data_IF_974635511356
#
_entry.id   IF_974635511356
#
_cell.length_a   1.000
_cell.length_b   1.000
_cell.length_c   1.000
_cell.angle_alpha   90.00
_cell.angle_beta   90.00
_cell.angle_gamma   90.00
#
_symmetry.space_group_name_H-M   'P 1'
#
loop_
_entity.id
_entity.type
_entity.pdbx_description
1 polymer ?
#
# COMPACT_ATOMS: atom_id res chain seq x y z
N UNK A 1 5.38 -3.23 36.83
CA UNK A 1 5.77 -2.36 36.02
C UNK A 1 4.86 -1.13 35.11
N UNK A 2 4.36 -0.49 35.80
CA UNK A 2 2.91 0.23 35.02
C UNK A 2 3.72 1.29 33.98
N UNK A 3 3.42 1.26 32.57
CA UNK A 3 3.81 2.51 31.87
C UNK A 3 2.43 3.06 31.72
N UNK A 4 3.12 4.35 32.33
CA UNK A 4 2.41 5.31 32.13
C UNK A 4 1.86 5.58 30.57
N UNK A 5 -0.08 5.85 30.53
CA UNK A 5 -0.04 6.13 28.47
C UNK A 5 0.55 7.39 28.25
N UNK A 6 1.32 7.32 26.94
CA UNK A 6 1.54 8.14 26.05
C UNK A 6 1.21 9.51 26.06
N UNK A 7 1.88 10.50 26.89
CA UNK A 7 1.03 11.73 26.71
C UNK A 7 0.44 12.13 25.43
N UNK A 8 -0.57 13.04 24.95
CA UNK A 8 -0.53 13.35 23.82
C UNK A 8 -0.10 14.65 23.55
N UNK A 9 1.31 13.86 22.44
CA UNK A 9 1.98 15.70 22.40
C UNK A 9 1.03 15.93 21.33
N UNK A 10 0.93 17.14 21.21
CA UNK A 10 0.77 18.25 20.28
C UNK A 10 0.82 17.90 18.73
N UNK A 11 0.19 18.11 17.87
CA UNK A 11 0.78 17.17 16.59
C UNK A 11 2.06 18.07 15.76
N UNK A 12 3.20 17.30 15.83
CA UNK A 12 4.47 17.42 16.45
C UNK A 12 4.36 18.13 14.72
N UNK A 13 5.39 19.56 14.67
CA UNK A 13 5.70 20.78 13.54
C UNK A 13 6.49 19.52 12.18
N UNK A 14 5.49 18.98 11.28
CA UNK A 14 5.74 17.98 10.05
C UNK A 14 4.87 17.25 10.01
N UNK A 15 3.59 17.36 10.26
CA UNK A 15 2.41 16.78 10.32
C UNK A 15 1.14 17.51 9.42
N UNK A 16 1.70 17.66 7.98
CA UNK A 16 0.72 18.04 6.99
C UNK A 16 -0.56 17.05 6.91
N UNK A 17 -2.00 17.40 7.09
CA UNK A 17 -2.93 16.63 5.74
C UNK A 17 -4.27 17.66 4.95
N UNK A 18 -4.63 17.33 4.47
CA UNK A 18 -5.02 17.28 3.13
C UNK A 18 -6.13 16.67 2.15
N UNK A 19 -7.38 16.85 2.34
CA UNK A 19 -8.82 16.21 1.88
C UNK A 19 -9.46 16.80 0.43
N UNK A 20 -9.43 16.35 -0.16
CA UNK A 20 -10.30 16.56 -1.45
C UNK A 20 -11.14 15.15 -1.83
N UNK A 21 -12.27 15.71 -3.11
CA UNK A 21 -12.52 14.61 -3.35
C UNK A 21 -12.08 13.43 -3.85
N UNK A 22 -12.51 12.06 -3.44
CA UNK A 22 -11.70 10.88 -3.72
C UNK A 22 -10.24 10.92 -3.36
N UNK A 23 -9.83 11.49 -2.16
CA UNK A 23 -8.39 11.77 -1.26
C UNK A 23 -8.34 12.05 -0.30
N UNK A 24 -7.69 11.26 0.44
CA UNK A 24 -7.31 11.82 1.92
C UNK A 24 -5.78 11.83 2.06
N UNK A 25 -4.98 12.40 2.28
CA UNK A 25 -3.73 12.48 2.12
C UNK A 25 -2.99 13.30 3.85
N UNK A 26 -2.27 12.27 4.17
CA UNK A 26 -1.31 13.00 5.29
C UNK A 26 0.21 12.88 5.40
N UNK A 27 1.22 13.70 5.69
CA UNK A 27 2.41 13.41 5.39
C UNK A 27 2.55 13.76 6.78
N UNK A 28 4.13 13.02 6.94
CA UNK A 28 4.34 13.15 8.21
C UNK A 28 6.23 13.37 7.82
N UNK A 29 6.68 14.41 8.59
CA UNK A 29 8.20 14.81 8.39
C UNK A 29 8.77 14.21 9.33
N UNK A 30 9.98 13.56 9.20
CA UNK A 30 11.12 12.40 10.03
C UNK A 30 11.89 12.32 9.70
N UNK A 31 12.95 13.90 10.04
CA UNK A 31 14.51 13.73 9.79
C UNK A 31 14.30 14.03 8.08
N UNK A 32 15.06 12.85 7.30
CA UNK A 32 15.54 12.86 6.04
C UNK A 32 14.39 12.10 5.59
N UNK A 33 13.19 11.42 6.42
CA UNK A 33 12.51 10.46 5.68
C UNK A 33 11.00 11.60 5.81
N UNK A 34 10.24 11.75 4.65
CA UNK A 34 9.10 12.09 4.83
C UNK A 34 7.76 10.62 4.45
N UNK A 35 6.69 10.64 5.63
CA UNK A 35 5.97 9.62 5.26
C UNK A 35 4.83 10.24 4.59
N UNK A 36 4.31 9.57 3.48
CA UNK A 36 3.01 10.16 2.75
C UNK A 36 1.94 8.72 3.13
N UNK A 37 1.32 9.00 4.19
CA UNK A 37 -0.30 8.21 3.97
C UNK A 37 -1.36 8.66 3.18
N UNK A 38 -1.72 8.10 2.08
CA UNK A 38 -2.80 8.31 1.39
C UNK A 38 -4.07 7.25 1.25
N UNK A 39 -5.22 8.07 1.14
CA UNK A 39 -6.62 7.32 0.94
C UNK A 39 -7.13 7.28 -0.28
N UNK A 40 -7.36 6.75 -1.09
CA UNK A 40 -8.23 6.99 -2.32
C UNK A 40 -9.62 6.64 -2.40
N UNK A 41 -10.52 6.94 -2.82
CA UNK A 41 -12.01 6.21 -3.05
C UNK A 41 -12.08 6.60 -4.94
N UNK A 42 -13.04 6.29 -5.47
CA UNK A 42 -13.46 6.72 -6.61
C UNK A 42 -14.39 7.78 -6.94
N UNK A 43 -14.01 8.84 -7.44
CA UNK A 43 -14.90 9.82 -7.53
C UNK A 43 -16.04 9.19 -8.76
N UNK A 44 -16.92 9.81 -8.65
CA UNK A 44 -18.36 9.74 -9.53
C UNK A 44 -17.99 9.23 -10.99
N UNK A 45 -18.35 8.08 -11.23
CA UNK A 45 -17.81 7.33 -13.02
C UNK A 45 -16.38 7.40 -13.31
N UNK A 46 -15.44 7.34 -11.95
CA UNK A 46 -14.17 7.42 -12.26
C UNK A 46 -13.80 5.21 -12.59
N UNK A 47 -13.15 5.12 -13.52
CA UNK A 47 -12.64 3.78 -13.96
C UNK A 47 -11.59 3.45 -13.03
N UNK A 48 -11.61 1.99 -12.56
CA UNK A 48 -10.68 1.84 -11.39
C UNK A 48 -8.60 2.06 -12.70
N UNK A 49 -8.87 1.95 -13.73
CA UNK A 49 -7.77 2.61 -14.37
C UNK A 49 -7.02 3.84 -13.90
N UNK A 50 -8.00 4.89 -14.09
CA UNK A 50 -8.20 6.24 -14.11
C UNK A 50 -7.57 6.54 -12.12
N UNK A 51 -8.27 5.87 -11.49
CA UNK A 51 -7.91 5.82 -9.92
C UNK A 51 -6.65 5.10 -9.51
N UNK A 52 -6.41 4.43 -10.58
CA UNK A 52 -4.53 3.77 -10.50
C UNK A 52 -4.10 5.29 -11.35
N UNK A 53 -4.18 5.82 -12.42
CA UNK A 53 -3.29 7.02 -13.12
C UNK A 53 -2.94 8.57 -11.75
N UNK A 54 -4.60 8.40 -11.35
CA UNK A 54 -4.47 9.12 -10.09
C UNK A 54 -3.57 9.19 -8.63
N UNK A 55 -3.27 7.70 -8.19
CA UNK A 55 -1.94 7.20 -7.45
C UNK A 55 -0.82 7.58 -7.67
N UNK A 56 -0.71 7.01 -9.54
CA UNK A 56 0.88 7.49 -9.80
C UNK A 56 0.83 9.19 -9.47
N UNK A 57 0.18 10.01 -10.58
CA UNK A 57 0.15 11.61 -9.95
C UNK A 57 0.32 11.86 -8.57
N UNK A 58 -0.15 11.23 -7.76
CA UNK A 58 -0.06 11.74 -6.32
C UNK A 58 1.51 11.18 -5.97
N UNK A 59 1.92 9.80 -6.22
CA UNK A 59 3.47 9.83 -6.01
C UNK A 59 4.69 10.67 -6.46
N UNK A 60 4.10 10.57 -7.58
CA UNK A 60 5.05 11.66 -8.74
C UNK A 60 5.05 12.69 -8.07
N UNK A 61 4.35 13.48 -7.71
CA UNK A 61 4.11 14.88 -7.49
C UNK A 61 5.08 14.97 -5.93
N UNK A 62 5.06 14.03 -4.67
CA UNK A 62 5.57 13.75 -3.91
C UNK A 62 7.00 13.14 -3.89
N UNK A 63 7.90 12.84 -5.42
CA UNK A 63 8.79 11.85 -4.93
C UNK A 63 8.75 10.70 -4.54
N UNK A 64 7.85 9.95 -4.33
CA UNK A 64 7.40 9.09 -3.09
C UNK A 64 7.05 7.99 -3.75
N UNK A 65 7.89 6.94 -3.02
CA UNK A 65 7.87 5.21 -3.08
C UNK A 65 7.15 4.70 -2.38
N UNK A 66 6.58 3.32 -3.06
CA UNK A 66 5.14 3.35 -2.20
C UNK A 66 6.15 1.80 -1.47
N UNK A 67 5.76 1.44 0.03
CA UNK A 67 6.24 0.71 1.11
C UNK A 67 4.64 -0.08 1.39
N UNK A 68 3.74 0.07 1.14
CA UNK A 68 2.51 -0.75 1.41
C UNK A 68 1.89 -0.14 0.34
N UNK A 69 0.74 -0.84 -0.19
CA UNK A 69 -0.25 -0.95 -0.76
C UNK A 69 -1.67 -1.93 -0.66
N UNK A 70 -2.73 -1.80 -0.05
CA UNK A 70 -3.82 -2.29 -0.12
C UNK A 70 -5.26 -1.52 -0.97
N UNK A 71 -5.33 -2.92 -1.67
CA UNK A 71 -6.67 -2.46 -2.37
C UNK A 71 -8.45 -3.14 -1.65
N UNK A 72 -9.35 -2.07 -2.06
CA UNK A 72 -10.31 -2.89 -1.25
C UNK A 72 -11.13 -3.13 -2.43
N UNK A 73 -11.83 -4.47 -2.89
CA UNK A 73 -12.58 -4.09 -3.95
C UNK A 73 -12.86 -5.76 -3.96
N UNK A 74 -14.28 -6.05 -5.16
CA UNK A 74 -14.37 -7.44 -5.36
C UNK A 74 -13.00 -8.02 -6.14
N UNK A 75 -12.40 -8.88 -6.08
CA UNK A 75 -11.22 -9.81 -7.12
C UNK A 75 -11.50 -9.62 -8.07
N UNK A 76 -12.65 -9.82 -8.53
CA UNK A 76 -12.99 -9.87 -9.92
C UNK A 76 -12.31 -8.51 -10.95
N UNK A 77 -11.83 -7.51 -10.14
CA UNK A 77 -11.53 -6.27 -10.37
C UNK A 77 -9.79 -5.90 -10.37
N UNK A 78 -9.39 -7.05 -9.92
CA UNK A 78 -7.95 -7.39 -9.90
C UNK A 78 -7.17 -7.73 -11.10
N UNK A 79 -7.64 -7.88 -12.11
CA UNK A 79 -7.04 -8.33 -13.54
C UNK A 79 -6.90 -7.42 -14.52
N UNK A 80 -8.19 -6.31 -13.82
CA UNK A 80 -8.38 -5.03 -14.74
C UNK A 80 -7.24 -4.03 -13.89
N UNK A 81 -7.38 -3.47 -12.80
CA UNK A 81 -5.90 -2.98 -12.45
C UNK A 81 -4.16 -3.26 -12.45
N UNK A 82 -4.30 -4.42 -12.85
CA UNK A 82 -3.22 -5.41 -13.20
C UNK A 82 -2.92 -4.66 -14.92
N UNK A 83 -3.64 -5.22 -15.61
CA UNK A 83 -3.73 -4.84 -17.06
C UNK A 83 -3.65 -3.23 -17.06
N UNK A 84 -3.93 -2.46 -16.49
CA UNK A 84 -3.66 -0.72 -16.45
C UNK A 84 -2.63 -0.52 -15.77
N UNK A 85 -1.88 -0.99 -14.71
CA UNK A 85 -0.85 -0.75 -14.16
C UNK A 85 0.10 -0.92 -15.33
N UNK A 86 0.40 -2.25 -16.01
CA UNK A 86 1.21 -2.87 -17.23
C UNK A 86 1.28 -1.65 -18.22
N UNK A 87 -0.29 -1.41 -18.58
CA UNK A 87 -0.13 -0.15 -19.96
C UNK A 87 0.29 0.90 -19.45
N UNK A 88 0.55 1.36 -17.92
CA UNK A 88 1.09 2.95 -17.76
C UNK A 88 2.65 2.72 -17.96
N UNK A 89 3.15 1.31 -17.97
CA UNK A 89 4.68 1.17 -17.38
C UNK A 89 5.05 1.57 -16.03
N UNK A 90 4.14 1.53 -15.45
CA UNK A 90 4.25 1.96 -13.82
C UNK A 90 5.25 0.33 -12.97
N UNK A 91 4.41 -0.84 -13.73
CA UNK A 91 5.22 -2.20 -13.50
C UNK A 91 5.38 -2.13 -12.07
N UNK A 92 4.32 -2.17 -11.56
CA UNK A 92 4.00 -2.14 -9.70
C UNK A 92 5.59 -3.03 -9.12
N UNK A 93 6.80 -2.66 -8.94
CA UNK A 93 7.77 -3.43 -8.26
C UNK A 93 7.87 -3.61 -6.49
N UNK A 94 6.33 -3.43 -6.09
CA UNK A 94 5.85 -3.53 -4.81
C UNK A 94 5.00 -4.55 -4.50
N UNK A 95 4.62 -5.30 -3.30
CA UNK A 95 3.46 -5.46 -3.11
C UNK A 95 2.11 -5.02 -3.07
N UNK A 96 1.39 -5.76 -3.74
CA UNK A 96 -0.43 -5.12 -3.78
C UNK A 96 -1.56 -6.32 -2.66
N UNK A 97 -1.77 -5.42 -1.40
CA UNK A 97 -2.71 -6.46 -0.91
C UNK A 97 -3.78 -6.30 -1.41
N UNK A 98 -4.56 -7.25 -1.39
CA UNK A 98 -5.90 -7.29 -2.24
C UNK A 98 -7.21 -7.91 -0.64
N UNK A 99 -8.40 -7.09 -0.39
CA UNK A 99 -9.18 -7.37 0.00
C UNK A 99 -10.50 -7.55 -0.43
N UNK A 100 -10.74 -9.13 -0.58
CA UNK A 100 -12.09 -8.64 -1.43
C UNK A 100 -13.30 -8.29 -0.11
N UNK A 101 -14.01 -7.28 -1.07
CA UNK A 101 -15.47 -6.48 -0.53
C UNK A 101 -15.93 -5.54 -1.87
N UNK A 102 -17.15 -5.85 -1.26
CA UNK A 102 -18.15 -4.79 -2.62
C UNK A 102 -18.07 -3.49 -2.16
N UNK A 103 -17.98 -2.42 -2.79
CA UNK A 103 -18.27 -1.11 -3.11
C UNK A 103 -19.61 -0.48 -2.23
N UNK A 104 -19.83 -0.20 -1.18
CA UNK A 104 -21.43 0.20 -0.81
C UNK A 104 -21.68 1.46 -1.71
N UNK A 105 -20.88 2.50 -2.33
CA UNK A 105 -21.11 3.32 -3.32
C UNK A 105 -21.54 2.63 -4.78
N UNK A 106 -21.28 1.97 -4.99
CA UNK A 106 -21.81 1.12 -6.53
C UNK A 106 -20.28 1.25 -7.09
N UNK A 107 -19.36 1.96 -6.87
CA UNK A 107 -18.16 1.38 -7.16
C UNK A 107 -17.41 0.32 -7.84
N UNK A 108 -16.62 0.21 -9.01
CA UNK A 108 -15.88 -1.07 -9.02
C UNK A 108 -14.78 -1.72 -7.56
N UNK A 109 -14.37 -0.71 -7.43
CA UNK A 109 -13.42 -1.42 -6.34
C UNK A 109 -14.31 -0.25 -5.14
N UNK A 110 -13.94 -0.31 -3.96
CA UNK A 110 -13.93 0.57 -3.05
C UNK A 110 -13.09 1.68 -2.33
N UNK A 111 -11.97 1.23 -2.70
CA UNK A 111 -10.67 2.34 -2.76
C UNK A 111 -9.13 1.42 -2.49
N UNK A 112 -8.43 2.73 -2.39
CA UNK A 112 -7.15 2.25 -2.22
C UNK A 112 -6.28 3.17 -1.04
N UNK A 113 -5.44 1.92 0.20
CA UNK A 113 -4.66 2.83 1.19
C UNK A 113 -3.60 2.31 1.01
N UNK A 114 -2.93 3.19 0.81
CA UNK A 114 -1.38 3.79 -0.04
C UNK A 114 -0.35 4.06 1.53
N UNK A 115 0.56 3.73 1.93
CA UNK A 115 1.88 4.51 2.48
C UNK A 115 3.23 4.24 1.49
N UNK A 116 3.58 5.49 1.45
CA UNK A 116 4.49 5.89 0.72
C UNK A 116 5.91 6.03 1.56
N UNK A 117 6.97 6.76 0.99
CA UNK A 117 8.22 7.05 1.90
C UNK A 117 9.00 7.95 0.90
N UNK A 118 9.56 8.97 1.36
CA UNK A 118 10.41 9.61 0.22
C UNK A 118 11.60 10.55 1.17
N UNK A 119 12.50 10.25 0.57
CA UNK A 119 14.09 11.01 1.02
C UNK A 119 14.75 9.74 1.38
N UNK A 120 14.69 8.82 1.18
CA UNK A 120 15.24 7.40 1.63
C UNK A 120 15.03 6.40 0.44
N UNK A 121 16.50 6.11 0.55
CA UNK A 121 16.08 4.43 -0.54
C UNK A 121 15.22 3.28 0.11
N UNK A 122 14.47 2.65 -0.59
CA UNK A 122 13.14 1.34 -0.50
C UNK A 122 14.18 0.63 -1.37
N UNK A 123 14.43 -0.72 -0.66
CA UNK A 123 14.09 -2.11 -1.02
C UNK A 123 13.07 -3.08 -1.46
N UNK A 124 13.05 -3.49 -2.87
CA UNK A 124 12.14 -4.39 -2.95
C UNK A 124 12.81 -5.78 -2.41
N UNK A 125 11.57 -6.41 -1.84
CA UNK A 125 11.85 -8.25 -1.37
C UNK A 125 11.00 -9.30 -1.98
N UNK A 126 12.13 -9.87 -3.30
CA UNK A 126 11.46 -10.63 -4.05
C UNK A 126 11.61 -11.75 -3.38
N UNK A 127 10.28 -12.59 -3.56
CA UNK A 127 10.35 -14.54 -3.03
C UNK A 127 9.76 -14.93 -4.56
N UNK A 128 10.49 -16.02 -5.20
CA UNK A 128 9.93 -16.52 -6.62
C UNK A 128 9.81 -15.34 -7.72
N UNK A 129 10.63 -14.43 -7.86
CA UNK A 129 9.96 -13.25 -8.76
C UNK A 129 9.55 -12.30 -8.25
N UNK A 130 8.23 -12.54 -7.67
CA UNK A 130 7.22 -11.91 -7.11
C UNK A 130 7.76 -10.77 -5.92
N UNK A 131 7.39 -9.35 -5.88
CA UNK A 131 7.74 -8.74 -4.91
C UNK A 131 6.55 -9.13 -3.80
N UNK A 132 7.15 -8.99 -2.57
CA UNK A 132 6.48 -9.71 -1.36
C UNK A 132 6.98 -8.43 0.27
N UNK A 133 7.11 -7.50 -0.35
CA UNK A 133 8.00 -7.02 0.89
C UNK A 133 8.57 -5.36 0.44
N UNK A 134 8.84 -4.44 1.25
CA UNK A 134 9.57 -2.92 1.18
C UNK A 134 10.43 -2.92 2.38
N UNK A 135 11.25 -2.81 2.13
CA UNK A 135 12.86 -2.03 3.17
C UNK A 135 12.53 -0.93 3.25
N UNK A 136 12.88 -0.04 4.23
CA UNK A 136 13.33 1.06 4.26
C UNK A 136 14.09 1.40 5.39
N UNK A 137 14.68 2.81 5.60
CA UNK A 137 15.35 2.76 6.99
C UNK A 137 15.26 4.33 7.31
N UNK A 138 14.47 4.73 8.66
CA UNK A 138 14.30 5.85 9.33
C UNK A 138 15.32 6.77 10.23
N UNK A 139 16.18 6.39 10.05
CA UNK A 139 17.58 6.46 10.05
C UNK A 139 17.94 6.46 12.07
N UNK A 140 16.40 5.50 12.73
CA UNK A 140 16.37 4.76 14.31
C UNK A 140 16.05 3.58 14.06
N UNK A 141 15.33 3.33 13.02
CA UNK A 141 15.17 1.49 12.69
C UNK A 141 14.94 1.11 11.25
N UNK A 142 15.03 0.12 10.63
CA UNK A 142 15.37 -0.98 9.92
C UNK A 142 13.96 -1.27 9.99
N UNK A 143 12.80 -0.57 9.01
CA UNK A 143 11.54 -1.22 8.47
C UNK A 143 11.55 -2.53 7.34
N UNK A 144 10.95 -3.29 7.94
CA UNK A 144 10.39 -4.37 6.57
C UNK A 144 8.86 -3.94 6.56
N UNK A 145 8.50 -4.41 5.32
CA UNK A 145 7.00 -4.07 5.70
C UNK A 145 6.42 -5.21 4.42
N UNK A 146 6.15 -6.30 5.00
CA UNK A 146 5.91 -7.60 3.91
C UNK A 146 4.27 -7.49 3.64
N UNK A 147 4.07 -7.91 2.32
CA UNK A 147 2.68 -7.90 1.86
C UNK A 147 2.34 -8.94 0.37
N UNK A 148 1.10 -8.87 0.25
CA UNK A 148 1.25 -10.08 -1.10
C UNK A 148 1.79 -11.24 -0.91
N UNK A 149 2.24 -12.41 0.27
CA UNK A 149 2.69 -13.15 0.71
C UNK A 149 1.55 -14.46 0.73
N UNK A 150 1.82 -14.77 -1.16
CA UNK A 150 0.61 -15.53 -0.94
C UNK A 150 0.93 -17.15 -0.77
N UNK A 151 0.14 -18.27 -0.74
CA UNK A 151 0.72 -19.88 -0.81
C UNK A 151 0.99 -20.23 -1.82
N UNK A 152 1.79 -20.98 -2.24
CA UNK A 152 2.33 -21.82 -3.23
C UNK A 152 1.43 -22.32 -4.28
N UNK A 153 0.24 -23.04 -3.75
CA UNK A 153 -0.83 -23.77 -4.37
C UNK A 153 -1.84 -23.10 -3.83
N UNK A 154 -2.62 -22.03 -4.31
CA UNK A 154 -4.10 -21.42 -4.58
C UNK A 154 -4.83 -22.33 -4.64
N UNK A 155 -4.83 -23.63 -4.87
CA UNK A 155 -5.50 -24.79 -5.07
C UNK A 155 -6.22 -25.61 -4.20
N UNK A 156 -4.68 -25.48 -3.30
CA UNK A 156 -4.40 -26.39 -1.77
C UNK A 156 -5.77 -26.22 -1.10
N UNK A 157 -5.94 -27.16 0.40
CA UNK A 157 -6.58 -27.26 1.15
C UNK A 157 -6.42 -25.87 1.88
N UNK A 158 -7.43 -25.10 2.51
CA UNK A 158 -7.11 -24.07 3.30
C UNK A 158 -5.94 -23.93 4.25
N UNK A 159 -6.17 -25.20 5.19
CA UNK A 159 -5.08 -25.59 6.07
C UNK A 159 -3.92 -25.12 5.47
N UNK A 160 -3.54 -25.90 4.42
CA UNK A 160 -2.59 -26.11 3.74
C UNK A 160 -2.16 -24.85 3.58
N UNK A 161 -3.07 -23.79 2.70
CA UNK A 161 -2.54 -22.75 2.18
C UNK A 161 -2.26 -21.95 3.20
N UNK A 162 -2.68 -21.79 3.95
CA UNK A 162 -2.23 -21.11 5.77
C UNK A 162 -1.00 -21.14 6.45
N UNK A 163 -0.89 -22.81 6.48
CA UNK A 163 0.79 -23.21 6.51
C UNK A 163 1.78 -22.81 5.66
N UNK A 164 1.41 -23.03 4.27
CA UNK A 164 2.52 -22.67 3.11
C UNK A 164 2.88 -21.06 3.45
N UNK A 165 1.63 -20.03 3.49
CA UNK A 165 2.00 -18.64 3.74
C UNK A 165 2.89 -18.12 5.07
N UNK A 166 2.45 -18.76 6.38
CA UNK A 166 3.43 -19.07 7.43
C UNK A 166 5.01 -19.33 7.01
N UNK A 167 5.09 -20.70 6.26
CA UNK A 167 6.73 -20.99 5.98
C UNK A 167 7.29 -20.21 5.22
N UNK A 168 6.54 -19.29 4.27
CA UNK A 168 6.97 -18.47 3.50
C UNK A 168 7.14 -17.00 3.78
N UNK A 169 5.98 -16.34 4.72
CA UNK A 169 6.89 -15.25 5.64
C UNK A 169 7.84 -15.95 6.42
N UNK A 170 8.89 -16.66 6.88
CA UNK A 170 9.93 -16.88 7.67
C UNK A 170 11.07 -17.59 6.73
N UNK A 171 10.35 -17.79 5.38
CA UNK A 171 11.90 -18.26 4.46
C UNK A 171 12.83 -16.93 4.27
#
# INVERSE_FOLDING_TARGET
MNLAPPERVAAAPGIRRARSPGLEATWVDRGALRELHLTLVPLPGETVAALGSRLDAMLEANDATVVRHEVFGPTAAWPTLCRADAARGSGWDWPVTWTEGASCAGSDIAGMHVFAVSGVPVETVFLEGRAVGRVFDDGSARHCLLGGVLPADPAAPRDVQARQVFERIEA
#
